data_IF_102863753952
#
_entry.id   IF_102863753952
#
_cell.length_a   1.000
_cell.length_b   1.000
_cell.length_c   1.000
_cell.angle_alpha   90.00
_cell.angle_beta   90.00
_cell.angle_gamma   90.00
#
_symmetry.space_group_name_H-M   'P 1'
#
loop_
_entity.id
_entity.type
_entity.pdbx_description
1 polymer ?
#
# COMPACT_ATOMS: atom_id res chain seq x y z
N UNK A 1 5.08 -10.10 -3.98
CA UNK A 1 4.91 -9.57 -3.07
C UNK A 1 3.58 -9.72 -1.96
N UNK A 2 2.69 -8.72 -2.83
CA UNK A 2 1.06 -8.63 -1.94
C UNK A 2 0.46 -10.15 -2.25
N UNK A 3 0.59 -10.80 -2.74
CA UNK A 3 0.12 -12.46 -2.45
C UNK A 3 0.25 -13.02 -1.50
N UNK A 4 2.06 -13.07 -1.08
CA UNK A 4 2.80 -13.85 -0.54
C UNK A 4 2.14 -12.97 1.20
N UNK A 5 1.75 -11.79 1.45
CA UNK A 5 1.72 -11.34 2.25
C UNK A 5 0.07 -11.84 2.94
N UNK A 6 -0.97 -11.46 1.67
CA UNK A 6 -2.02 -11.83 1.85
C UNK A 6 -2.38 -13.69 2.60
N UNK A 7 -1.47 -14.29 1.96
CA UNK A 7 -1.46 -15.71 2.03
C UNK A 7 -0.90 -15.90 3.04
N UNK A 8 0.20 -15.89 3.72
CA UNK A 8 0.88 -15.73 5.08
C UNK A 8 0.08 -15.50 6.30
N UNK A 9 -1.00 -14.46 5.90
CA UNK A 9 -1.66 -13.21 7.18
C UNK A 9 -3.25 -13.87 7.20
N UNK A 10 -3.13 -15.25 7.55
CA UNK A 10 -4.63 -15.55 7.11
C UNK A 10 -5.35 -14.81 8.73
N UNK A 11 -6.53 -14.78 8.48
CA UNK A 11 -7.94 -13.92 9.42
C UNK A 11 -7.02 -12.68 10.30
N UNK A 12 -5.79 -11.85 9.54
CA UNK A 12 -5.50 -10.85 10.28
C UNK A 12 -5.92 -9.49 9.54
N UNK A 13 -6.78 -9.96 8.73
CA UNK A 13 -7.54 -8.67 8.01
C UNK A 13 -8.83 -8.92 7.57
N UNK A 14 -9.97 -8.21 7.69
CA UNK A 14 -11.34 -8.62 7.00
C UNK A 14 -11.74 -8.27 5.77
N UNK A 15 -10.90 -7.47 5.26
CA UNK A 15 -11.39 -7.19 3.90
C UNK A 15 -9.95 -6.97 3.32
N UNK A 16 -10.03 -7.16 2.04
CA UNK A 16 -8.41 -6.32 1.34
C UNK A 16 -8.79 -5.51 -0.06
N UNK A 17 -8.31 -4.20 -0.09
CA UNK A 17 -8.68 -3.40 -1.23
C UNK A 17 -7.44 -3.14 -1.86
N UNK A 18 -7.40 -3.53 -3.17
CA UNK A 18 -6.60 -3.06 -4.04
C UNK A 18 -6.77 -1.58 -5.19
N UNK A 19 -5.95 -0.81 -4.91
CA UNK A 19 -5.59 0.19 -5.37
C UNK A 19 -4.36 0.27 -6.31
N UNK A 20 -4.50 -0.25 -7.40
CA UNK A 20 -4.06 -0.62 -8.94
C UNK A 20 -4.27 0.06 -10.33
N UNK A 21 -3.38 0.34 -10.69
CA UNK A 21 -3.04 1.59 -11.88
C UNK A 21 -3.85 0.33 -13.10
N UNK A 22 -3.40 -1.00 -13.30
CA UNK A 22 -3.46 -2.00 -13.90
C UNK A 22 -4.69 -2.80 -13.23
N UNK A 23 -5.88 -2.43 -12.79
CA UNK A 23 -6.82 -3.12 -12.25
C UNK A 23 -6.98 -5.01 -12.79
N UNK A 24 -6.45 -5.11 -14.08
CA UNK A 24 -7.17 -6.29 -14.77
C UNK A 24 -5.66 -7.23 -15.24
N UNK A 25 -4.68 -7.04 -15.00
CA UNK A 25 -3.69 -7.56 -14.96
C UNK A 25 -3.88 -8.90 -14.19
N UNK A 26 -3.19 -10.42 -14.29
CA UNK A 26 -3.70 -11.53 -14.40
C UNK A 26 -3.52 -11.79 -12.51
N UNK A 27 -2.58 -11.37 -11.81
CA UNK A 27 -2.62 -11.65 -10.92
C UNK A 27 -3.71 -10.95 -9.91
N UNK A 28 -4.21 -9.82 -10.26
CA UNK A 28 -5.48 -8.89 -9.26
C UNK A 28 -6.72 -9.90 -9.75
N UNK A 29 -6.78 -10.30 -10.81
CA UNK A 29 -8.03 -10.93 -11.81
C UNK A 29 -7.71 -12.69 -10.70
N UNK A 30 -6.84 -13.10 -10.58
CA UNK A 30 -6.47 -14.19 -9.94
C UNK A 30 -6.85 -14.11 -8.27
N UNK A 31 -6.75 -12.70 -7.92
CA UNK A 31 -7.26 -12.85 -6.69
C UNK A 31 -8.75 -12.01 -6.43
N UNK A 32 -9.08 -11.86 -7.26
CA UNK A 32 -10.39 -11.46 -7.56
C UNK A 32 -10.97 -12.81 -7.50
N UNK A 33 -10.94 -13.59 -8.18
CA UNK A 33 -11.77 -15.28 -8.18
C UNK A 33 -10.91 -16.17 -6.99
N UNK A 34 -10.26 -16.04 -5.84
CA UNK A 34 -9.90 -16.50 -4.82
C UNK A 34 -10.61 -15.74 -3.88
N UNK A 35 -10.16 -14.49 -3.52
CA UNK A 35 -11.29 -14.06 -2.59
C UNK A 35 -12.51 -13.42 -2.57
N UNK A 36 -13.36 -14.15 -3.36
CA UNK A 36 -14.70 -13.24 -3.60
C UNK A 36 -15.68 -13.02 -2.55
N UNK A 37 -15.93 -11.87 -2.77
CA UNK A 37 -16.50 -10.93 -0.68
C UNK A 37 -15.76 -10.99 -0.17
N UNK A 38 -14.09 -10.70 -0.23
CA UNK A 38 -13.05 -10.54 0.77
C UNK A 38 -12.57 -9.38 -0.08
N UNK A 39 -12.12 -9.32 -0.91
CA UNK A 39 -11.39 -8.29 -1.83
C UNK A 39 -12.13 -7.02 -2.81
N UNK A 40 -11.85 -6.31 -3.01
CA UNK A 40 -12.70 -5.07 -3.60
C UNK A 40 -11.55 -4.65 -4.56
N UNK A 41 -11.35 -4.42 -5.99
CA UNK A 41 -10.23 -3.88 -6.81
C UNK A 41 -11.56 -2.01 -7.45
N UNK A 42 -10.32 -1.38 -6.81
CA UNK A 42 -11.16 -0.24 -7.41
C UNK A 42 -10.70 0.36 -8.84
N UNK A 43 -11.62 1.29 -9.64
CA UNK A 43 -10.82 1.47 -10.61
C UNK A 43 -10.00 2.62 -10.78
N UNK A 44 -8.76 2.65 -11.51
CA UNK A 44 -7.93 3.13 -11.68
C UNK A 44 -8.34 4.97 -11.96
N UNK A 45 -9.29 5.09 -12.51
CA UNK A 45 -9.93 6.37 -12.64
C UNK A 45 -10.00 7.58 -11.49
N UNK A 46 -10.47 6.62 -10.53
CA UNK A 46 -11.00 6.97 -9.44
C UNK A 46 -10.20 6.53 -8.34
N UNK A 47 -9.68 6.34 -8.16
CA UNK A 47 -8.98 6.16 -6.28
C UNK A 47 -9.61 6.44 -5.41
N UNK A 48 -10.36 5.90 -4.56
CA UNK A 48 -11.15 5.80 -3.51
C UNK A 48 -9.87 6.65 -2.47
N UNK A 49 -10.85 7.65 -1.65
CA UNK A 49 -10.09 8.02 -0.52
C UNK A 49 -10.36 7.35 0.52
N UNK A 50 -9.34 7.64 1.68
CA UNK A 50 -9.45 7.01 3.12
C UNK A 50 -10.93 7.12 3.88
N UNK A 51 -11.96 8.36 3.33
CA UNK A 51 -13.42 8.46 3.80
C UNK A 51 -14.28 8.08 2.64
N UNK A 52 -13.75 7.41 1.32
CA UNK A 52 -14.52 6.59 0.91
C UNK A 52 -15.09 4.97 1.26
N UNK A 53 -13.66 4.73 2.26
CA UNK A 53 -13.76 3.17 2.40
C UNK A 53 -14.35 2.78 3.92
N UNK A 54 -15.49 2.36 3.91
CA UNK A 54 -16.05 1.80 5.24
C UNK A 54 -15.56 1.09 6.18
N UNK A 55 -15.93 1.55 6.92
CA UNK A 55 -15.00 0.80 8.81
C UNK A 55 -15.62 -0.23 8.70
N UNK A 56 -15.01 -1.63 8.81
CA UNK A 56 -15.83 -2.61 9.55
C UNK A 56 -16.52 -2.83 10.72
N UNK A 57 -17.99 -2.76 10.61
CA UNK A 57 -18.78 -2.74 12.05
C UNK A 57 -18.40 -3.60 12.99
N UNK A 58 -17.67 -4.14 13.07
CA UNK A 58 -16.79 -5.11 14.08
C UNK A 58 -15.48 -4.31 14.46
N UNK A 59 -15.38 -3.56 14.51
CA UNK A 59 -14.01 -2.68 14.40
C UNK A 59 -12.79 -3.84 13.78
N UNK A 60 -13.32 -4.63 12.52
CA UNK A 60 -11.52 -5.09 12.19
C UNK A 60 -10.80 -4.44 11.10
N UNK A 61 -9.67 -4.91 11.82
CA UNK A 61 -8.27 -4.20 10.72
C UNK A 61 -8.72 -4.88 9.15
N UNK A 62 -8.83 -3.69 7.94
CA UNK A 62 -8.71 -3.80 6.27
C UNK A 62 -7.08 -3.60 6.06
N UNK A 63 -6.61 -4.42 5.27
CA UNK A 63 -5.95 -4.10 4.25
C UNK A 63 -6.09 -3.40 3.10
N UNK A 64 -5.05 -1.88 2.96
CA UNK A 64 -4.84 -1.13 1.83
C UNK A 64 -3.85 -1.57 0.59
N UNK A 65 -3.93 -1.83 -0.38
CA UNK A 65 -2.62 -2.07 -1.00
C UNK A 65 -2.70 -0.67 -2.27
N UNK A 66 -1.75 0.02 -2.34
CA UNK A 66 -1.63 1.04 -4.07
C UNK A 66 -0.38 -0.03 -4.53
N UNK A 67 -0.51 0.03 -5.77
CA UNK A 67 0.51 -0.65 -6.68
C UNK A 67 0.45 0.49 -7.94
N UNK A 68 1.33 0.25 -8.30
CA UNK A 68 1.58 0.98 -9.59
C UNK A 68 1.27 2.13 -9.83
N UNK A 69 1.83 3.13 -8.38
CA UNK A 69 1.61 4.15 -8.69
C UNK A 69 2.90 5.54 -8.39
N UNK A 70 4.04 4.55 -8.31
CA UNK A 70 5.03 5.43 -8.08
C UNK A 70 5.71 6.60 -8.89
N UNK A 71 5.09 7.03 -9.65
CA UNK A 71 5.35 7.87 -10.72
C UNK A 71 3.73 9.31 -10.96
N UNK A 72 2.99 8.87 -10.08
CA UNK A 72 1.94 9.92 -9.87
C UNK A 72 2.14 10.57 -8.88
N UNK A 73 2.76 11.70 -8.88
CA UNK A 73 3.63 12.44 -7.48
C UNK A 73 2.15 12.95 -7.08
N UNK A 74 1.31 13.50 -7.59
CA UNK A 74 -0.37 14.25 -7.86
C UNK A 74 -0.89 13.48 -6.87
N UNK A 75 -1.45 12.07 -7.41
CA UNK A 75 -2.16 11.36 -6.30
C UNK A 75 -1.39 10.74 -5.26
N UNK A 76 0.10 10.36 -4.94
CA UNK A 76 0.84 10.46 -4.31
C UNK A 76 0.45 11.40 -3.00
N UNK A 77 0.32 12.69 -3.32
CA UNK A 77 0.26 13.42 -2.21
C UNK A 77 -1.20 14.08 -1.79
N UNK A 78 -1.85 13.96 -2.85
CA UNK A 78 -3.37 14.62 -2.58
C UNK A 78 -4.41 13.16 -2.20
N UNK A 79 -3.78 12.38 -2.35
CA UNK A 79 -4.91 11.06 -2.09
C UNK A 79 -4.06 10.05 -1.00
N UNK A 80 -2.72 9.23 -1.47
CA UNK A 80 -2.19 7.92 -1.05
C UNK A 80 -1.64 8.54 0.14
N UNK A 81 -1.12 9.43 0.38
CA UNK A 81 -0.42 10.14 1.33
C UNK A 81 -1.64 10.16 3.27
N UNK A 82 -2.87 10.27 3.02
CA UNK A 82 -3.90 10.67 3.62
C UNK A 82 -3.90 8.87 3.85
N UNK A 83 -3.95 8.54 3.24
CA UNK A 83 -4.19 6.64 3.72
C UNK A 83 -3.03 6.31 5.05
N UNK A 84 -1.47 7.40 5.02
CA UNK A 84 -0.44 6.58 5.76
C UNK A 84 -0.79 7.73 7.12
N UNK A 85 -1.40 9.23 7.38
CA UNK A 85 -1.68 9.93 7.86
C UNK A 85 -2.85 9.24 9.19
N UNK A 86 -4.01 9.59 8.39
CA UNK A 86 -5.21 9.29 9.18
C UNK A 86 -5.95 7.95 8.54
N UNK A 87 -5.59 6.53 7.71
CA UNK A 87 -5.96 5.79 7.55
C UNK A 87 -5.91 4.62 9.05
N UNK A 88 -4.87 4.52 9.55
CA UNK A 88 -4.67 4.04 11.05
C UNK A 88 -6.12 4.31 11.73
N UNK A 89 -6.63 5.61 11.81
CA UNK A 89 -7.48 5.37 13.06
C UNK A 89 -8.89 5.39 12.21
N UNK A 90 -8.96 4.69 10.87
CA UNK A 90 -9.99 4.07 10.33
C UNK A 90 -9.89 2.67 10.28
N UNK A 91 -8.82 2.18 10.99
CA UNK A 91 -8.17 0.74 11.07
C UNK A 91 -7.68 -0.21 9.62
N UNK A 92 -7.43 0.71 8.62
CA UNK A 92 -6.55 1.03 7.32
C UNK A 92 -5.28 0.30 7.79
N UNK A 93 -4.50 -0.41 7.41
CA UNK A 93 -3.19 -0.83 7.06
C UNK A 93 -3.11 -0.81 6.14
N UNK A 94 -1.90 0.07 5.26
CA UNK A 94 -1.59 0.85 4.18
C UNK A 94 -0.21 0.17 3.71
N UNK A 95 -0.09 -0.37 2.34
CA UNK A 95 0.98 -1.28 1.68
C UNK A 95 0.75 -0.01 0.51
N UNK A 96 2.34 0.52 0.49
CA UNK A 96 2.39 1.17 -0.98
C UNK A 96 3.15 1.15 -1.39
N UNK A 97 3.41 0.20 -2.64
CA UNK A 97 4.95 -0.88 -3.48
C UNK A 97 5.26 0.18 -4.54
N UNK A 98 6.46 0.29 -4.15
CA UNK A 98 7.20 1.63 -5.10
C UNK A 98 8.35 1.42 -5.38
N UNK A 99 9.04 1.42 -6.24
CA UNK A 99 10.15 1.34 -6.86
C UNK A 99 11.31 2.19 -6.49
N UNK A 100 11.27 3.34 -5.60
CA UNK A 100 11.95 3.97 -5.39
C UNK A 100 11.29 4.45 -3.95
N UNK A 101 12.19 3.93 -2.77
CA UNK A 101 11.54 5.01 -1.38
C UNK A 101 11.96 6.33 -1.41
N UNK A 102 13.09 6.54 -2.09
CA UNK A 102 13.71 8.01 -1.99
C UNK A 102 12.70 8.83 -2.97
N UNK A 103 12.78 8.65 -4.11
CA UNK A 103 11.55 9.38 -5.00
C UNK A 103 10.02 9.27 -4.43
N UNK A 104 9.49 8.45 -3.42
CA UNK A 104 8.03 8.48 -2.98
C UNK A 104 7.98 10.36 -2.04
N UNK A 105 6.40 10.40 -2.30
CA UNK A 105 6.29 11.42 -1.40
C UNK A 105 6.52 11.69 -0.13
N UNK A 106 6.98 12.66 0.52
CA UNK A 106 7.67 12.64 1.90
C UNK A 106 6.09 12.26 2.98
N UNK A 107 4.86 12.76 2.81
CA UNK A 107 3.79 12.76 3.67
C UNK A 107 4.16 10.49 3.77
N UNK A 108 4.11 9.80 2.57
CA UNK A 108 3.81 8.91 2.61
C UNK A 108 4.87 8.23 3.69
N UNK A 109 6.46 8.85 2.92
CA UNK A 109 7.84 8.65 4.04
C UNK A 109 7.79 8.87 5.32
N UNK A 110 7.56 9.38 5.84
CA UNK A 110 7.36 10.27 7.29
C UNK A 110 6.39 9.63 8.29
N UNK A 111 5.28 8.88 7.40
CA UNK A 111 4.24 8.32 8.09
C UNK A 111 4.13 6.68 7.81
N UNK A 112 5.05 6.56 7.24
CA UNK A 112 5.42 4.66 7.13
C UNK A 112 6.47 4.32 8.33
N UNK A 113 5.70 3.24 9.14
CA UNK A 113 6.36 2.64 10.03
C UNK A 113 7.07 1.46 9.80
N UNK A 114 7.01 0.86 8.66
CA UNK A 114 7.92 -0.70 8.10
C UNK A 114 8.60 0.22 6.81
N UNK A 115 9.86 -0.42 6.34
CA UNK A 115 9.97 -0.13 4.83
C UNK A 115 10.56 -1.25 4.49
N UNK A 116 10.09 -1.94 3.63
CA UNK A 116 10.43 -3.36 3.03
C UNK A 116 11.54 -3.69 1.64
N UNK A 117 12.62 -3.71 1.85
CA UNK A 117 13.42 -3.28 0.49
C UNK A 117 13.76 -4.92 -0.16
N UNK A 118 12.91 -5.52 -1.00
CA UNK A 118 13.41 -6.73 -1.15
C UNK A 118 14.69 -7.08 -2.49
N UNK A 119 14.80 -5.94 -3.25
CA UNK A 119 16.16 -5.82 -3.79
C UNK A 119 16.60 -4.78 -4.64
N UNK A 120 17.33 -4.58 -3.74
CA UNK A 120 18.47 -2.99 -4.11
C UNK A 120 19.03 -3.23 -5.47
N UNK A 121 18.62 -2.60 -6.36
CA UNK A 121 19.13 -2.51 -7.71
C UNK A 121 19.79 -1.83 -7.96
N UNK A 122 20.36 -0.91 -6.97
CA UNK A 122 21.27 0.64 -6.82
C UNK A 122 22.47 0.75 -6.03
N UNK A 123 23.80 0.83 -6.03
CA UNK A 123 24.42 0.84 -5.14
C UNK A 123 24.48 2.50 -4.29
N UNK A 124 23.41 2.86 -5.17
CA UNK A 124 22.91 4.56 -4.17
C UNK A 124 21.78 4.20 -2.78
N UNK A 125 21.23 3.33 -3.47
CA UNK A 125 19.70 2.93 -2.25
C UNK A 125 20.39 2.29 -1.11
N UNK A 126 21.46 1.28 -1.24
CA UNK A 126 22.09 0.97 -0.25
C UNK A 126 22.84 1.92 0.17
N UNK A 127 23.82 2.92 -0.21
CA UNK A 127 24.59 3.95 0.38
C UNK A 127 23.59 4.70 1.52
N UNK A 128 22.49 5.13 1.51
CA UNK A 128 21.28 6.16 2.18
C UNK A 128 20.96 5.27 2.97
N UNK A 129 20.46 3.97 3.26
CA UNK A 129 20.43 3.27 4.43
C UNK A 129 21.82 3.12 5.14
N UNK A 130 22.82 3.34 4.99
CA UNK A 130 24.32 3.08 5.90
C UNK A 130 24.28 4.54 6.69
N UNK A 131 23.77 5.53 5.85
CA UNK A 131 23.94 6.98 6.59
C UNK A 131 23.05 7.05 7.31
N UNK A 132 21.55 6.41 8.11
CA UNK A 132 20.59 6.27 8.92
C UNK A 132 20.79 5.66 10.13
N UNK A 133 21.96 4.62 9.65
CA UNK A 133 22.09 3.61 10.93
C UNK A 133 22.83 4.74 11.56
N UNK A 134 24.05 5.48 11.33
CA UNK A 134 25.20 5.94 11.83
C UNK A 134 24.84 7.71 12.38
N UNK A 135 23.56 8.05 11.97
CA UNK A 135 23.31 9.41 12.84
C UNK A 135 22.87 9.03 14.42
N UNK A 136 23.38 9.62 15.55
CA UNK A 136 23.27 9.70 16.65
C UNK A 136 21.89 9.23 17.61
#
# INVERSE_FOLDING_TARGET
MVFHLVKNSPNAYSHLHIVARNPDQELYNYMKDKLAGYITVYDPSEPPRVDDIQKDPRGSIQLVIIDDYSSDKKLQHDVFSHFFIRGRHKRLSTLFLTHSWFATDKLIRLNSKYLWILKANSKRDLKMQRERKDKP
#
